data_IF_545067581061
#
_entry.id   IF_545067581061
#
_cell.length_a   1.000
_cell.length_b   1.000
_cell.length_c   1.000
_cell.angle_alpha   90.00
_cell.angle_beta   90.00
_cell.angle_gamma   90.00
#
_symmetry.space_group_name_H-M   'P 1'
#
loop_
_entity.id
_entity.type
_entity.pdbx_description
1 polymer ?
#
# COMPACT_ATOMS: atom_id res chain seq x y z
N UNK A 1 32.95 43.41 -23.57
CA UNK A 1 33.52 42.28 -22.09
C UNK A 1 32.29 41.96 -22.05
N UNK A 2 32.58 40.13 -21.69
CA UNK A 2 31.64 39.52 -21.77
C UNK A 2 31.32 39.76 -19.84
N UNK A 3 29.83 38.97 -20.04
CA UNK A 3 29.75 38.08 -18.86
C UNK A 3 28.30 36.97 -19.46
N UNK A 4 28.57 35.58 -19.27
CA UNK A 4 27.56 34.62 -19.50
C UNK A 4 26.92 34.80 -18.17
N UNK A 5 25.64 34.04 -18.58
CA UNK A 5 25.02 33.01 -17.14
C UNK A 5 23.75 32.85 -16.95
N UNK A 6 23.26 31.83 -17.17
CA UNK A 6 22.08 31.63 -16.62
C UNK A 6 21.28 30.67 -17.02
N UNK A 7 21.71 29.50 -17.93
CA UNK A 7 20.89 28.40 -18.42
C UNK A 7 19.84 27.62 -17.60
N UNK A 8 19.25 27.56 -17.74
CA UNK A 8 17.84 26.18 -17.30
C UNK A 8 18.02 25.82 -16.19
N UNK A 9 17.05 26.33 -14.78
CA UNK A 9 17.12 25.22 -13.79
C UNK A 9 15.52 25.28 -13.04
N UNK A 10 14.53 24.50 -14.13
CA UNK A 10 13.25 23.95 -13.75
C UNK A 10 12.46 23.08 -14.01
N UNK A 11 13.48 21.43 -13.06
CA UNK A 11 13.14 20.68 -14.08
C UNK A 11 13.01 19.27 -12.50
N UNK A 12 12.66 19.90 -11.16
CA UNK A 12 12.03 18.64 -10.06
C UNK A 12 11.50 19.36 -9.33
N UNK A 13 10.47 20.40 -9.87
CA UNK A 13 9.26 20.85 -9.11
C UNK A 13 7.70 20.02 -9.65
N UNK A 14 8.05 19.95 -10.77
CA UNK A 14 6.63 18.82 -11.71
C UNK A 14 6.40 17.33 -11.17
N UNK A 15 7.42 16.84 -10.92
CA UNK A 15 7.76 15.98 -10.37
C UNK A 15 6.61 15.31 -9.32
N UNK A 16 6.88 16.50 -7.91
CA UNK A 16 6.02 16.67 -6.64
C UNK A 16 4.51 16.87 -7.02
N UNK A 17 4.68 17.76 -7.72
CA UNK A 17 2.81 18.35 -8.20
C UNK A 17 2.23 17.13 -8.67
N UNK A 18 2.86 16.70 -9.32
CA UNK A 18 1.86 15.21 -10.07
C UNK A 18 1.64 14.28 -9.10
N UNK A 19 2.55 13.95 -8.03
CA UNK A 19 2.23 13.46 -6.77
C UNK A 19 0.96 13.76 -6.14
N UNK A 20 1.27 14.79 -5.85
CA UNK A 20 0.09 15.47 -5.00
C UNK A 20 -1.26 15.53 -5.80
N UNK A 21 -1.18 15.78 -6.82
CA UNK A 21 -2.45 15.86 -7.51
C UNK A 21 -3.26 14.53 -7.96
N UNK A 22 -2.59 13.37 -8.38
CA UNK A 22 -2.92 11.90 -8.23
C UNK A 22 -3.00 12.04 -6.53
N UNK A 23 -2.73 12.32 -5.55
CA UNK A 23 -2.80 11.71 -4.36
C UNK A 23 -4.44 12.03 -3.90
N UNK A 24 -4.43 13.59 -4.11
CA UNK A 24 -5.53 14.27 -3.97
C UNK A 24 -7.11 13.71 -4.75
N UNK A 25 -6.49 13.15 -5.77
CA UNK A 25 -7.54 13.00 -7.27
C UNK A 25 -8.31 11.41 -6.04
N UNK A 26 -7.91 10.75 -5.67
CA UNK A 26 -7.96 9.47 -5.27
C UNK A 26 -8.89 9.94 -4.31
N UNK A 27 -8.98 10.78 -3.10
CA UNK A 27 -9.46 11.03 -2.00
C UNK A 27 -10.65 11.21 -2.78
N UNK A 28 -10.96 11.85 -3.92
CA UNK A 28 -12.41 12.15 -4.18
C UNK A 28 -13.45 11.50 -4.83
N UNK A 29 -12.76 10.50 -4.72
CA UNK A 29 -13.51 8.99 -5.77
C UNK A 29 -13.75 8.15 -4.83
N UNK A 30 -13.38 8.25 -3.70
CA UNK A 30 -13.53 7.12 -2.45
C UNK A 30 -14.80 7.01 -1.84
N UNK A 31 -16.00 7.92 -1.61
CA UNK A 31 -17.20 8.02 -1.18
C UNK A 31 -18.57 7.09 -2.17
N UNK A 32 -17.60 7.31 -3.83
CA UNK A 32 -18.56 7.05 -4.41
C UNK A 32 -18.79 5.61 -5.36
N UNK A 33 -16.96 4.64 -4.35
CA UNK A 33 -17.28 2.99 -4.88
C UNK A 33 -17.99 2.43 -3.65
N UNK A 34 -19.04 2.18 -4.23
CA UNK A 34 -20.49 1.73 -3.37
C UNK A 34 -20.10 0.32 -2.47
N UNK A 35 -21.48 0.00 -1.72
CA UNK A 35 -21.00 -1.54 -1.14
C UNK A 35 -21.52 -2.47 -1.52
N UNK A 36 -21.69 -2.58 -3.21
CA UNK A 36 -21.54 -4.16 -3.76
C UNK A 36 -20.31 -4.37 -3.89
N UNK A 37 -19.27 -3.41 -3.55
CA UNK A 37 -17.92 -4.03 -3.51
C UNK A 37 -17.16 -4.88 -2.56
N UNK A 38 -17.78 -4.98 -1.44
CA UNK A 38 -16.54 -5.89 -0.33
C UNK A 38 -16.46 -7.00 -0.99
N UNK A 39 -16.72 -8.11 -1.59
CA UNK A 39 -16.48 -9.31 -2.06
C UNK A 39 -15.21 -9.09 -3.18
N UNK A 40 -15.03 -7.98 -3.54
CA UNK A 40 -14.30 -7.67 -4.86
C UNK A 40 -13.01 -6.87 -4.30
N UNK A 41 -13.14 -6.96 -3.21
CA UNK A 41 -12.05 -5.99 -2.08
C UNK A 41 -10.94 -7.27 -2.06
N UNK A 42 -9.48 -6.64 -1.66
CA UNK A 42 -8.34 -7.33 -1.43
C UNK A 42 -8.73 -7.62 0.11
N UNK A 43 -8.34 -8.69 0.30
CA UNK A 43 -8.51 -9.00 1.66
C UNK A 43 -7.51 -9.07 2.76
N UNK A 44 -6.75 -7.93 3.51
CA UNK A 44 -5.49 -7.88 3.87
C UNK A 44 -5.40 -8.04 5.57
N UNK A 45 -4.45 -9.04 5.74
CA UNK A 45 -4.77 -9.51 6.84
C UNK A 45 -3.30 -8.59 7.79
N UNK A 46 -3.37 -8.25 9.02
CA UNK A 46 -1.59 -7.87 9.43
C UNK A 46 -1.54 -8.61 10.48
N UNK A 47 -0.24 -9.14 10.40
CA UNK A 47 0.46 -9.88 11.11
C UNK A 47 0.03 -9.53 12.98
N UNK A 48 -0.44 -10.62 13.07
CA UNK A 48 -0.82 -10.48 14.77
C UNK A 48 0.05 -10.38 15.90
N UNK A 49 1.98 -10.49 15.31
CA UNK A 49 2.73 -11.03 16.41
C UNK A 49 3.47 -9.04 15.71
N UNK A 50 2.63 -8.26 14.99
CA UNK A 50 3.47 -6.83 15.02
C UNK A 50 3.42 -6.37 15.74
N UNK A 51 4.39 -5.22 16.04
CA UNK A 51 4.63 -4.62 17.43
C UNK A 51 3.17 -3.81 17.01
N UNK A 52 2.54 -3.40 18.85
CA UNK A 52 1.06 -2.42 18.60
C UNK A 52 1.43 -1.03 17.95
N UNK A 53 2.27 -0.10 18.31
CA UNK A 53 2.88 1.05 17.50
C UNK A 53 2.59 0.94 16.13
N UNK A 54 3.13 0.37 15.55
CA UNK A 54 3.61 -0.24 14.05
C UNK A 54 1.83 -1.29 13.62
N UNK A 55 1.42 -1.54 14.19
CA UNK A 55 0.19 -2.45 13.95
C UNK A 55 -0.97 -1.53 13.77
N UNK A 56 -0.98 -0.36 14.96
CA UNK A 56 -2.09 0.60 15.05
C UNK A 56 -1.87 1.48 14.05
N UNK A 57 -0.95 2.30 13.47
CA UNK A 57 -0.28 2.50 12.05
C UNK A 57 -0.67 2.29 11.02
N UNK A 58 -0.51 1.12 10.81
CA UNK A 58 -0.75 0.12 9.26
C UNK A 58 -2.06 -0.14 9.41
N UNK A 59 -2.74 -0.18 10.52
CA UNK A 59 -4.29 -0.18 10.30
C UNK A 59 -4.79 1.06 10.06
N UNK A 60 -4.84 2.32 10.43
CA UNK A 60 -4.80 3.56 10.41
C UNK A 60 -4.81 3.64 8.82
N UNK A 61 -3.23 3.34 8.43
CA UNK A 61 -3.76 3.85 6.95
C UNK A 61 -4.58 2.91 6.29
N UNK A 62 -4.51 1.50 6.41
CA UNK A 62 -5.28 0.78 5.64
C UNK A 62 -6.52 0.99 5.54
N UNK A 63 -7.39 1.42 6.61
CA UNK A 63 -8.52 1.94 7.20
C UNK A 63 -9.41 2.93 6.08
N UNK A 64 -8.50 2.96 5.23
CA UNK A 64 -9.08 4.56 4.15
C UNK A 64 -9.03 3.64 3.17
N UNK A 65 -8.89 2.63 2.59
CA UNK A 65 -8.69 1.69 1.03
C UNK A 65 -9.69 1.21 0.69
N UNK A 66 -10.64 2.29 -0.31
CA UNK A 66 -12.13 1.34 -0.14
C UNK A 66 -11.92 -0.02 -0.93
N UNK A 67 -10.85 -0.18 -1.78
CA UNK A 67 -10.23 -1.15 -2.59
C UNK A 67 -9.71 -2.45 -1.89
N UNK A 68 -9.58 -2.42 -0.26
CA UNK A 68 -8.96 -2.88 0.92
C UNK A 68 -10.14 -3.62 1.56
N UNK A 69 -9.95 -4.59 1.81
CA UNK A 69 -10.85 -5.10 3.37
C UNK A 69 -9.87 -5.66 3.98
N UNK A 70 -9.61 -4.77 5.69
CA UNK A 70 -8.77 -5.38 6.73
C UNK A 70 -9.67 -6.65 7.02
N UNK A 71 -8.81 -7.83 7.53
CA UNK A 71 -9.55 -9.25 7.73
C UNK A 71 -8.95 -9.93 8.59
N UNK A 72 -8.91 -10.70 9.31
CA UNK A 72 -7.88 -11.46 10.45
C UNK A 72 -7.17 -12.55 9.47
N UNK A 73 -6.44 -13.36 9.88
CA UNK A 73 -5.61 -14.61 9.90
C UNK A 73 -6.47 -15.45 8.90
N UNK A 74 -7.75 -15.45 10.12
CA UNK A 74 -8.57 -16.99 9.74
C UNK A 74 -9.10 -16.64 8.77
N UNK A 75 -9.41 -15.30 8.43
CA UNK A 75 -10.62 -14.93 7.32
C UNK A 75 -10.09 -14.95 5.86
N UNK A 76 -9.42 -15.75 5.62
CA UNK A 76 -8.57 -16.12 4.41
C UNK A 76 -8.06 -15.26 3.71
N UNK A 77 -6.88 -14.28 4.29
CA UNK A 77 -6.67 -13.29 3.28
C UNK A 77 -5.91 -13.49 2.13
N UNK A 78 -5.78 -12.63 1.18
CA UNK A 78 -5.23 -12.86 -0.22
C UNK A 78 -3.83 -12.37 0.23
N UNK A 79 -3.23 -11.58 1.32
CA UNK A 79 -1.90 -10.74 1.57
C UNK A 79 -2.23 -10.60 3.16
N UNK A 80 -0.78 -10.76 3.56
CA UNK A 80 -0.77 -10.70 5.18
C UNK A 80 0.55 -9.42 4.78
N UNK A 81 0.70 -8.62 5.73
CA UNK A 81 0.97 -7.25 5.99
C UNK A 81 1.83 -8.08 7.38
N UNK A 82 3.50 -8.08 7.16
CA UNK A 82 3.95 -8.34 8.24
C UNK A 82 5.03 -7.31 8.65
N UNK A 83 5.43 -7.08 10.04
CA UNK A 83 6.50 -5.74 10.10
C UNK A 83 7.92 -6.50 10.01
N UNK A 84 8.41 -8.01 9.67
CA UNK A 84 9.69 -8.13 9.67
C UNK A 84 9.53 -9.44 8.38
N UNK A 85 10.59 -9.86 7.95
CA UNK A 85 10.97 -10.78 7.13
C UNK A 85 11.27 -11.90 7.89
N UNK A 86 10.46 -13.33 7.66
CA UNK A 86 10.54 -14.63 8.07
C UNK A 86 12.42 -14.89 8.22
N UNK A 87 12.32 -15.38 9.35
CA UNK A 87 14.23 -16.12 9.66
C UNK A 87 13.97 -17.53 8.74
N UNK A 88 15.32 -17.64 8.16
CA UNK A 88 15.37 -19.19 7.50
C UNK A 88 14.54 -20.17 8.54
N UNK A 89 14.05 -20.54 7.70
CA UNK A 89 13.46 -21.72 8.40
C UNK A 89 12.13 -21.44 9.32
N UNK A 90 11.70 -20.31 9.07
CA UNK A 90 9.92 -19.96 9.39
C UNK A 90 8.95 -20.33 8.79
N UNK A 91 7.94 -20.95 9.08
CA UNK A 91 6.80 -20.84 8.42
C UNK A 91 5.58 -19.80 8.14
N UNK A 92 5.24 -18.92 7.31
CA UNK A 92 4.43 -17.74 7.13
C UNK A 92 3.60 -17.95 7.96
N UNK A 93 2.69 -17.23 8.83
CA UNK A 93 1.63 -17.28 9.81
C UNK A 93 0.47 -17.69 8.87
N UNK A 94 0.19 -17.29 7.22
CA UNK A 94 -0.60 -18.14 7.09
C UNK A 94 -0.01 -18.62 5.63
N UNK A 95 -0.28 -20.26 5.73
CA UNK A 95 0.44 -20.92 4.58
C UNK A 95 -0.26 -20.28 3.49
N UNK A 96 0.71 -20.35 2.37
CA UNK A 96 0.53 -20.42 0.57
C UNK A 96 -0.47 -19.27 -0.02
N UNK A 97 -0.20 -18.58 1.67
CA UNK A 97 -0.91 -16.63 1.42
C UNK A 97 0.43 -15.84 1.12
N UNK A 98 0.58 -15.20 0.28
CA UNK A 98 1.73 -13.98 -0.17
C UNK A 98 1.98 -13.21 1.34
N UNK A 99 3.36 -12.95 1.55
CA UNK A 99 3.75 -11.99 3.32
C UNK A 99 4.09 -10.89 2.26
N UNK A 100 3.39 -9.18 3.02
CA UNK A 100 4.57 -8.08 2.66
C UNK A 100 5.20 -7.46 3.46
N UNK A 101 6.38 -7.40 3.86
CA UNK A 101 7.21 -7.62 4.83
C UNK A 101 7.28 -5.77 4.81
N UNK A 102 7.29 -4.82 6.04
CA UNK A 102 7.07 -3.52 6.09
C UNK A 102 8.98 -3.45 6.24
N UNK A 103 9.80 -4.31 7.02
CA UNK A 103 11.34 -4.05 7.24
C UNK A 103 11.89 -4.48 5.89
N UNK A 104 11.39 -4.90 4.97
CA UNK A 104 11.96 -5.14 3.19
C UNK A 104 12.32 -4.18 2.90
N UNK A 105 13.53 -4.11 1.96
CA UNK A 105 14.42 -3.56 1.18
C UNK A 105 13.37 -3.08 -0.47
N UNK A 106 11.93 -3.70 -0.17
CA UNK A 106 10.81 -3.61 -1.14
C UNK A 106 9.74 -2.57 -0.33
N UNK A 107 9.96 -2.14 0.45
CA UNK A 107 9.18 -0.73 1.16
C UNK A 107 9.88 0.09 1.41
N UNK A 108 9.33 1.08 0.22
CA UNK A 108 10.20 2.51 0.16
C UNK A 108 9.43 3.37 0.77
N UNK A 109 7.88 3.33 0.62
CA UNK A 109 7.20 4.42 1.29
C UNK A 109 5.48 3.80 1.03
N UNK A 110 5.18 4.88 2.08
CA UNK A 110 3.34 4.36 1.91
C UNK A 110 2.79 4.21 0.55
N UNK A 111 2.86 5.04 -0.10
CA UNK A 111 2.82 5.38 -1.39
C UNK A 111 2.90 4.13 -2.12
N UNK A 112 3.73 3.46 -2.29
CA UNK A 112 3.98 2.83 -2.72
C UNK A 112 3.37 1.21 -2.22
N UNK A 113 2.94 1.21 -0.91
CA UNK A 113 2.43 0.11 -0.44
C UNK A 113 1.12 0.25 -1.02
N UNK A 114 0.73 1.59 -1.22
CA UNK A 114 -1.00 1.64 -1.77
C UNK A 114 -0.91 1.51 -3.13
N UNK A 115 0.07 1.77 -4.29
CA UNK A 115 0.32 1.13 -5.23
C UNK A 115 -0.11 -0.26 -5.71
N UNK A 116 0.95 -0.76 -4.66
CA UNK A 116 1.14 -2.77 -4.50
C UNK A 116 -0.42 -3.05 -4.43
N UNK A 117 -0.84 -2.41 -3.16
CA UNK A 117 -2.09 -3.03 -3.17
C UNK A 117 -3.21 -2.53 -4.27
N UNK A 118 -3.45 -1.87 -4.67
CA UNK A 118 -4.33 -0.88 -5.71
C UNK A 118 -3.94 -2.67 -7.02
N UNK A 119 -2.71 -2.25 -7.07
CA UNK A 119 -2.18 -3.18 -8.68
C UNK A 119 -3.07 -5.10 -7.95
N UNK A 120 -2.66 -5.06 -6.82
CA UNK A 120 -2.98 -6.87 -6.61
C UNK A 120 -4.94 -7.01 -6.57
N UNK A 121 -5.57 -5.64 -6.59
CA UNK A 121 -7.20 -5.43 -5.82
C UNK A 121 -7.33 -5.63 -7.37
N UNK A 122 -6.58 -4.98 -8.41
CA UNK A 122 -7.35 -5.13 -9.34
C UNK A 122 -7.18 -6.44 -10.42
N UNK A 123 -5.79 -6.87 -10.22
CA UNK A 123 -5.34 -8.65 -10.51
C UNK A 123 -6.90 -9.80 -10.27
N UNK A 124 -7.23 -9.61 -9.27
CA UNK A 124 -8.09 -10.05 -8.19
C UNK A 124 -9.82 -10.35 -8.81
N UNK A 125 -10.38 -8.96 -9.39
CA UNK A 125 -11.25 -8.66 -10.41
C UNK A 125 -11.11 -8.93 -11.87
N UNK A 126 -9.68 -9.38 -12.23
CA UNK A 126 -9.83 -9.70 -13.78
C UNK A 126 -9.89 -11.43 -13.38
N UNK A 127 -9.98 -12.41 -12.95
CA UNK A 127 -10.46 -13.70 -12.72
C UNK A 127 -11.84 -13.83 -12.54
#
# INVERSE_FOLDING_TARGET
RSCLGGFFRSRSAIGNSIKEIIDGFYQLLWPFMTDSAIADKLKVALDPLMPQPLYETVRLNLTQPAYIRLVTTEQQPDLVISAQNLAPGEEPIVPDTPVFYLASDRFESWSQLYQELFARSRKLIAH
#
